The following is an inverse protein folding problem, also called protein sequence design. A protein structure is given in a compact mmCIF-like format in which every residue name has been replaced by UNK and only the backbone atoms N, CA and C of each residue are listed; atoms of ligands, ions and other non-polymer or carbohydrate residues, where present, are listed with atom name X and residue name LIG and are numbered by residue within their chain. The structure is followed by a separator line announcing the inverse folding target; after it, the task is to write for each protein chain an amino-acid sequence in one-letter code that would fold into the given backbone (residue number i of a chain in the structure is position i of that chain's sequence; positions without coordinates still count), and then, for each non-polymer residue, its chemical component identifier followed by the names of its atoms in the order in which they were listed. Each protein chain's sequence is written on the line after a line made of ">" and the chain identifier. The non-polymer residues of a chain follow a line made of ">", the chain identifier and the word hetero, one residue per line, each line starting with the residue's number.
data_IF_254726510163
#
_entry.id   IF_254726510163
#
_cell.length_a   1.000
_cell.length_b   1.000
_cell.length_c   1.000
_cell.angle_alpha   90.00
_cell.angle_beta   90.00
_cell.angle_gamma   90.00
#
_symmetry.space_group_name_H-M   'P 1'
#
loop_
_entity.id
_entity.type
_entity.pdbx_description
1 polymer ?
#
# COMPACT_ATOMS: atom_id res chain seq x y z
N UNK A 1 -17.04 0.10 -14.74
CA UNK A 1 -17.28 -0.60 -13.16
C UNK A 1 -17.45 0.28 -12.24
N UNK A 2 -18.59 1.10 -11.57
CA UNK A 2 -18.33 2.48 -10.80
C UNK A 2 -16.94 1.61 -9.39
N UNK A 3 -16.66 3.08 -8.93
CA UNK A 3 -16.04 2.75 -8.09
C UNK A 3 -16.36 2.78 -6.45
N UNK A 4 -16.35 1.25 -5.65
CA UNK A 4 -17.09 1.51 -4.60
C UNK A 4 -16.13 1.91 -3.51
N UNK A 5 -16.45 3.03 -2.69
CA UNK A 5 -16.04 3.44 -1.59
C UNK A 5 -15.55 1.86 -0.54
N UNK A 6 -16.08 1.27 -0.02
CA UNK A 6 -15.77 -0.15 0.40
C UNK A 6 -14.69 -1.08 -0.12
N UNK A 7 -14.27 -0.84 -1.59
CA UNK A 7 -13.18 -1.27 -1.92
C UNK A 7 -12.02 -0.33 -1.56
N UNK A 8 -11.71 0.36 -0.84
CA UNK A 8 -10.73 1.09 -0.40
C UNK A 8 -10.06 0.64 0.60
N UNK A 9 -9.01 -0.21 1.00
CA UNK A 9 -8.18 -0.95 2.07
C UNK A 9 -7.48 0.12 2.89
N UNK A 10 -8.09 1.09 3.31
CA UNK A 10 -7.26 1.88 4.54
C UNK A 10 -8.65 1.55 5.76
N UNK A 11 -7.85 1.10 7.05
CA UNK A 11 -8.42 1.20 8.13
C UNK A 11 -8.00 1.76 9.08
N UNK A 12 -8.77 3.12 9.66
CA UNK A 12 -8.45 3.64 11.02
C UNK A 12 -9.00 3.51 12.31
N UNK A 13 -7.36 2.94 13.23
CA UNK A 13 -7.95 3.34 14.96
C UNK A 13 -8.99 4.61 14.90
N UNK A 14 -9.23 4.28 16.29
CA UNK A 14 -10.08 5.66 16.99
C UNK A 14 -9.01 6.71 17.33
N UNK A 15 -9.28 7.50 16.81
CA UNK A 15 -8.56 8.81 16.81
C UNK A 15 -7.80 9.54 18.46
N UNK A 16 -6.84 9.73 18.88
CA UNK A 16 -6.14 10.04 19.89
C UNK A 16 -6.24 11.44 19.80
N UNK A 17 -6.58 12.39 20.97
CA UNK A 17 -6.62 14.15 21.22
C UNK A 17 -5.48 14.40 22.17
N UNK A 18 -5.04 15.24 21.53
CA UNK A 18 -4.08 16.09 22.69
C UNK A 18 -4.64 17.64 22.60
N UNK A 19 -5.28 18.01 23.75
CA UNK A 19 -5.52 19.60 23.57
C UNK A 19 -4.77 20.42 24.41
N UNK A 20 -3.66 21.60 24.36
CA UNK A 20 -3.17 22.45 24.74
C UNK A 20 -2.71 23.57 24.24
N UNK A 21 -3.02 24.53 25.14
CA UNK A 21 -2.68 25.90 24.47
C UNK A 21 -3.33 26.47 23.42
N UNK A 22 -4.74 26.32 23.20
CA UNK A 22 -5.61 26.67 21.93
C UNK A 22 -5.38 25.70 20.79
N UNK A 23 -4.33 24.92 21.33
CA UNK A 23 -4.12 24.08 19.66
C UNK A 23 -5.07 22.29 20.30
N UNK A 24 -5.39 22.01 18.85
CA UNK A 24 -5.37 20.20 19.05
C UNK A 24 -4.80 19.51 18.35
N UNK A 25 -3.98 18.72 18.32
CA UNK A 25 -3.75 17.27 18.17
C UNK A 25 -4.24 15.96 17.46
N UNK A 26 -4.19 15.86 16.15
CA UNK A 26 -4.93 14.65 16.53
C UNK A 26 -3.95 13.36 16.12
N UNK A 27 -4.19 12.46 16.83
CA UNK A 27 -3.01 11.31 15.78
C UNK A 27 -4.04 10.12 15.71
N UNK A 28 -3.85 9.42 14.46
CA UNK A 28 -4.29 8.37 13.55
C UNK A 28 -3.59 7.56 13.18
N UNK A 29 -4.07 6.29 13.98
CA UNK A 29 -3.33 5.19 13.33
C UNK A 29 -3.70 4.48 11.98
N UNK A 30 -3.25 3.89 11.46
CA UNK A 30 -4.30 3.35 10.08
C UNK A 30 -3.31 2.33 9.39
N UNK A 31 -4.18 1.61 8.96
CA UNK A 31 -3.27 0.57 8.05
C UNK A 31 -3.68 0.37 6.56
N UNK A 32 -3.31 -0.16 5.79
CA UNK A 32 -3.17 -0.17 4.49
C UNK A 32 -3.35 -2.18 4.04
N UNK A 33 -4.93 -2.41 3.30
CA UNK A 33 -4.31 -3.72 2.92
C UNK A 33 -4.31 -4.19 2.08
N UNK A 34 -3.51 -4.81 0.81
CA UNK A 34 -3.52 -5.09 -0.54
C UNK A 34 -3.47 -6.63 -0.25
N UNK A 35 -4.17 -6.77 -1.31
CA UNK A 35 -3.90 -8.52 -1.97
C UNK A 35 -2.96 -9.11 -2.05
N UNK A 36 -2.59 -9.83 -1.14
CA UNK A 36 -1.06 -10.86 -1.55
C UNK A 36 -1.27 -11.35 -2.91
N UNK A 37 -0.30 -12.09 -3.41
CA UNK A 37 -0.03 -12.72 -4.43
C UNK A 37 0.70 -14.04 -4.00
N UNK A 38 -0.42 -14.91 -3.20
CA UNK A 38 0.74 -16.18 -2.42
C UNK A 38 1.90 -16.44 -3.07
N UNK A 39 1.92 -16.65 -4.32
CA UNK A 39 2.96 -17.50 -4.98
C UNK A 39 4.21 -16.84 -5.55
N UNK A 40 3.89 -15.41 -5.08
CA UNK A 40 5.17 -14.56 -5.24
C UNK A 40 5.74 -13.65 -3.68
N UNK A 41 4.83 -14.58 -2.40
CA UNK A 41 5.31 -13.96 -1.41
C UNK A 41 6.99 -13.73 -1.15
N UNK A 42 7.97 -14.76 -1.23
CA UNK A 42 9.06 -14.57 -1.58
C UNK A 42 10.08 -13.16 -2.08
N UNK A 43 9.46 -13.18 -3.68
CA UNK A 43 9.53 -12.28 -3.76
C UNK A 43 9.66 -10.55 -3.45
N UNK A 44 8.42 -10.36 -3.07
CA UNK A 44 7.74 -8.98 -1.99
C UNK A 44 8.73 -8.96 -1.36
N UNK A 45 9.28 -10.06 -0.06
CA UNK A 45 10.42 -10.14 0.91
C UNK A 45 10.97 -9.71 0.57
N UNK A 46 12.00 -10.05 -0.80
CA UNK A 46 13.17 -9.56 -1.19
C UNK A 46 13.11 -8.40 -1.19
N UNK A 47 11.88 -7.72 -1.85
CA UNK A 47 11.56 -5.92 -1.91
C UNK A 47 11.23 -5.51 -0.65
N UNK A 48 11.65 -5.75 0.43
CA UNK A 48 11.66 -5.26 1.53
C UNK A 48 10.01 -5.26 2.28
N UNK A 49 8.82 -6.20 1.41
CA UNK A 49 7.71 -6.45 2.43
C UNK A 49 7.81 -7.86 3.60
N UNK A 50 6.83 -7.43 4.59
CA UNK A 50 7.17 -8.32 5.62
C UNK A 50 6.33 -9.75 5.10
N UNK A 51 6.59 -11.17 4.76
CA UNK A 51 5.43 -11.73 4.78
C UNK A 51 4.81 -12.67 5.53
N UNK A 52 5.24 -12.38 7.44
CA UNK A 52 4.63 -12.57 8.14
C UNK A 52 3.72 -11.68 8.35
N UNK A 53 2.91 -10.46 7.64
CA UNK A 53 2.21 -9.94 7.57
C UNK A 53 0.87 -10.75 6.32
N UNK A 54 1.07 -11.49 6.21
CA UNK A 54 0.10 -11.57 5.30
C UNK A 54 -0.83 -12.79 6.03
N UNK A 55 -2.40 -12.30 5.87
CA UNK A 55 -3.31 -12.98 6.05
C UNK A 55 -3.99 -14.30 5.61
N UNK A 56 -4.77 -15.14 5.80
CA UNK A 56 -5.18 -16.08 5.39
C UNK A 56 -6.13 -16.02 4.24
N UNK A 57 -6.47 -15.11 4.02
CA UNK A 57 -7.38 -14.86 2.63
C UNK A 57 -6.57 -14.01 1.81
N UNK A 58 -5.05 -14.10 1.91
CA UNK A 58 -4.48 -13.79 0.87
C UNK A 58 -4.37 -12.13 0.24
N UNK A 59 -4.14 -11.27 1.67
CA UNK A 59 -4.05 -10.05 1.91
C UNK A 59 -2.85 -9.36 2.93
N UNK A 60 -2.37 -8.58 2.91
CA UNK A 60 -0.93 -8.30 3.68
C UNK A 60 -1.09 -7.13 3.83
N UNK A 61 -0.86 -6.56 5.27
CA UNK A 61 -0.73 -4.83 5.87
C UNK A 61 0.45 -4.37 4.98
N UNK A 62 1.03 -3.04 4.16
CA UNK A 62 1.64 -1.98 3.68
C UNK A 62 2.17 -1.24 4.80
N UNK A 63 3.47 -1.44 5.19
CA UNK A 63 4.34 -1.21 5.96
C UNK A 63 4.07 -1.35 7.20
N UNK A 64 4.78 -1.16 8.63
CA UNK A 64 4.32 -1.44 10.00
C UNK A 64 3.47 -0.16 10.54
N UNK A 65 3.60 0.22 11.74
CA UNK A 65 2.70 1.33 12.22
C UNK A 65 2.65 2.40 11.39
N UNK A 66 1.80 2.45 10.97
CA UNK A 66 1.90 4.00 9.69
C UNK A 66 0.61 5.03 10.96
N UNK A 67 1.07 6.09 11.13
CA UNK A 67 0.86 6.88 11.79
C UNK A 67 0.65 7.93 11.33
N UNK A 68 -0.39 8.76 11.23
CA UNK A 68 -0.77 10.40 10.92
C UNK A 68 -1.39 11.49 11.76
N UNK A 69 -0.66 12.90 12.04
CA UNK A 69 -0.78 13.71 12.94
C UNK A 69 -1.17 15.13 12.33
N UNK A 70 -2.49 15.65 12.51
CA UNK A 70 -3.40 16.46 12.25
C UNK A 70 -3.25 17.76 13.47
N UNK A 71 -2.96 19.00 13.42
CA UNK A 71 -2.87 19.84 14.38
C UNK A 71 -4.11 20.92 13.96
N UNK A 72 -4.97 21.72 14.88
CA UNK A 72 -5.79 22.69 14.63
C UNK A 72 -5.32 23.72 15.81
N UNK A 73 -4.96 25.21 15.19
CA UNK A 73 -5.05 26.20 16.40
C UNK A 73 -5.77 26.84 15.86
N UNK A 74 -6.66 27.37 17.28
CA UNK A 74 -7.32 28.82 17.56
C UNK A 74 -6.31 29.88 17.21
N UNK A 75 -6.98 31.13 16.35
CA UNK A 75 -6.69 32.30 16.49
C UNK A 75 -6.61 33.14 17.53
N UNK A 76 -5.84 33.98 17.19
CA UNK A 76 -6.21 35.05 18.56
C UNK A 76 -7.34 35.69 18.99
N UNK A 77 -8.00 35.90 17.66
CA UNK A 77 -9.12 36.40 17.75
C UNK A 77 -10.64 35.62 17.77
N UNK A 78 -10.11 34.40 17.53
CA UNK A 78 -11.37 33.26 17.54
C UNK A 78 -11.36 32.91 18.70
N UNK A 79 -12.84 32.56 19.27
CA UNK A 79 -13.36 31.62 20.06
C UNK A 79 -12.91 30.13 20.02
N UNK A 80 -11.95 29.60 20.61
CA UNK A 80 -11.03 28.56 20.45
C UNK A 80 -13.28 27.24 21.09
N UNK A 81 -13.03 26.88 20.18
CA UNK A 81 -13.96 25.52 20.40
C UNK A 81 -13.51 24.35 20.15
N UNK A 82 -13.87 23.60 20.96
CA UNK A 82 -12.40 21.90 21.69
C UNK A 82 -13.29 21.12 19.96
N UNK A 83 -14.49 21.13 20.37
CA UNK A 83 -15.26 20.26 19.05
C UNK A 83 -14.50 20.62 17.83
N UNK A 84 -15.01 21.62 17.55
CA UNK A 84 -14.40 22.17 15.90
C UNK A 84 -13.03 21.98 16.14
N UNK A 85 -12.32 22.48 16.97
CA UNK A 85 -10.57 22.04 16.92
C UNK A 85 -10.42 20.75 16.48
N UNK A 86 -10.99 19.70 17.30
CA UNK A 86 -10.88 18.31 16.69
C UNK A 86 -11.41 17.43 15.83
N UNK A 87 -12.40 17.95 14.71
CA UNK A 87 -13.15 18.06 13.43
C UNK A 87 -11.79 18.40 12.48
N UNK A 88 -11.18 19.45 12.66
CA UNK A 88 -10.36 20.28 11.79
C UNK A 88 -8.87 19.59 12.18
N UNK A 89 -8.43 19.07 12.82
CA UNK A 89 -7.46 18.13 13.70
C UNK A 89 -7.12 16.50 12.78
N UNK A 90 -8.73 16.26 12.81
CA UNK A 90 -9.41 14.77 12.70
C UNK A 90 -8.84 14.80 10.99
N UNK A 91 -9.49 15.87 10.13
CA UNK A 91 -9.43 16.03 9.29
C UNK A 91 -7.88 16.04 8.46
N UNK A 92 -7.04 16.93 8.78
CA UNK A 92 -5.96 17.23 8.50
C UNK A 92 -5.16 15.61 9.02
N UNK A 93 -5.13 15.51 9.97
CA UNK A 93 -4.58 13.75 10.14
C UNK A 93 -5.00 13.04 8.99
N UNK A 94 -6.69 12.74 8.20
CA UNK A 94 -6.80 12.11 7.24
C UNK A 94 -6.09 11.98 6.08
N UNK A 95 -6.21 13.71 5.67
CA UNK A 95 -5.67 13.92 4.68
C UNK A 95 -3.88 13.49 4.82
N UNK A 96 -3.20 13.82 5.25
CA UNK A 96 -2.08 13.59 5.89
C UNK A 96 -1.73 11.84 5.70
N UNK A 97 -2.98 10.99 6.41
CA UNK A 97 -3.01 9.66 5.80
C UNK A 97 -2.79 9.12 4.61
N UNK A 98 -4.11 9.72 3.82
CA UNK A 98 -4.10 9.27 2.54
C UNK A 98 -3.27 9.62 1.27
N UNK A 99 -2.67 10.80 1.81
CA UNK A 99 -1.27 11.31 0.99
C UNK A 99 -0.29 10.08 1.32
N UNK A 100 -0.05 9.94 2.12
CA UNK A 100 0.99 8.59 2.70
C UNK A 100 0.77 7.47 2.14
N UNK A 101 -0.53 7.31 2.13
CA UNK A 101 -1.22 5.54 1.90
C UNK A 101 -0.38 5.88 -0.06
N UNK A 102 -1.38 6.89 -0.36
CA UNK A 102 -0.96 6.92 -2.18
C UNK A 102 0.21 6.83 -2.24
N UNK A 103 1.39 7.33 -2.13
CA UNK A 103 3.15 7.37 -2.19
C UNK A 103 3.27 5.34 -1.76
N UNK A 104 2.80 4.97 -0.97
CA UNK A 104 3.21 3.59 -0.38
C UNK A 104 2.66 2.50 -1.85
N UNK A 105 1.43 2.71 -1.82
CA UNK A 105 0.70 2.02 -2.78
C UNK A 105 1.29 1.96 -4.21
N UNK A 106 1.46 3.37 -4.85
CA UNK A 106 2.15 3.32 -5.91
C UNK A 106 3.64 2.56 -5.40
N UNK A 107 4.49 3.12 -4.99
CA UNK A 107 5.49 1.89 -4.79
C UNK A 107 5.30 0.24 -4.72
N UNK A 108 3.93 0.07 -3.77
CA UNK A 108 3.46 -1.35 -4.01
C UNK A 108 3.19 -1.55 -5.77
N UNK A 109 2.39 -0.86 -6.34
CA UNK A 109 1.92 -0.92 -7.63
C UNK A 109 3.30 -1.23 -8.18
N UNK A 110 4.38 -0.46 -8.37
CA UNK A 110 6.01 -0.36 -8.71
C UNK A 110 6.34 -1.82 -8.86
N UNK A 111 6.37 -2.48 -7.61
CA UNK A 111 7.23 -3.61 -7.43
C UNK A 111 6.30 -4.53 -7.60
N UNK A 112 5.35 -4.72 -7.74
CA UNK A 112 4.74 -5.52 -8.81
C UNK A 112 4.57 -6.08 -9.86
N UNK A 113 4.62 -4.61 -10.47
CA UNK A 113 4.79 -4.70 -12.12
C UNK A 113 6.16 -5.05 -12.63
N UNK A 114 7.21 -4.92 -11.60
CA UNK A 114 8.48 -5.07 -11.73
C UNK A 114 8.58 -6.62 -11.37
N UNK A 115 8.43 -6.98 -10.75
CA UNK A 115 8.33 -8.34 -10.29
C UNK A 115 7.66 -9.33 -11.33
N UNK A 116 6.47 -8.95 -12.17
CA UNK A 116 5.95 -9.76 -12.82
C UNK A 116 6.73 -9.12 -14.50
N UNK A 117 7.31 -8.22 -14.67
CA UNK A 117 8.09 -8.06 -15.81
C UNK A 117 9.67 -8.87 -15.96
N UNK A 118 9.96 -9.43 -14.98
CA UNK A 118 10.97 -9.86 -14.56
C UNK A 118 10.10 -11.69 -14.83
N UNK A 119 9.60 -11.59 -14.35
CA UNK A 119 8.74 -13.09 -14.40
C UNK A 119 8.69 -13.48 -15.92
N UNK A 120 8.01 -12.76 -16.79
CA UNK A 120 7.67 -12.69 -17.72
C UNK A 120 8.42 -12.84 -19.03
N UNK A 121 9.64 -11.93 -18.78
CA UNK A 121 11.23 -12.27 -19.70
C UNK A 121 11.84 -13.50 -19.22
N UNK A 122 11.98 -13.94 -17.91
CA UNK A 122 12.29 -15.14 -17.85
C UNK A 122 11.54 -16.64 -18.28
N UNK A 123 9.81 -16.33 -18.27
CA UNK A 123 9.07 -17.54 -19.48
C UNK A 123 9.62 -17.12 -20.95
N UNK A 124 9.69 -15.66 -21.32
CA UNK A 124 10.00 -15.27 -22.88
C UNK A 124 11.15 -16.21 -22.90
N UNK A 125 12.33 -15.90 -22.29
CA UNK A 125 13.56 -16.92 -22.40
C UNK A 125 13.31 -18.17 -22.83
N UNK A 126 13.00 -18.85 -21.63
CA UNK A 126 12.40 -19.92 -21.28
C UNK A 126 11.81 -20.67 -23.00
N UNK A 127 10.62 -19.65 -23.47
CA UNK A 127 10.17 -20.43 -24.18
C UNK A 127 10.87 -20.20 -25.87
N UNK A 128 11.78 -19.24 -26.26
CA UNK A 128 12.33 -18.77 -26.79
C UNK A 128 13.75 -20.33 -27.19
N UNK A 129 14.45 -20.83 -26.01
CA UNK A 129 15.14 -21.60 -25.44
C UNK A 129 14.42 -23.31 -25.73
N UNK A 130 13.65 -23.32 -25.79
CA UNK A 130 12.26 -24.45 -26.10
C UNK A 130 11.97 -24.80 -27.80
N UNK A 131 12.03 -23.32 -28.59
CA UNK A 131 11.42 -23.31 -29.55
C UNK A 131 12.76 -23.88 -30.22
N UNK A 132 14.02 -22.89 -29.95
CA UNK A 132 15.04 -23.58 -30.53
C UNK A 132 15.62 -24.99 -30.72
N UNK A 133 15.04 -25.69 -29.63
CA UNK A 133 15.92 -26.67 -29.24
C UNK A 133 14.73 -28.16 -30.08
N UNK A 134 13.33 -27.44 -30.29
CA UNK A 134 12.43 -28.06 -31.14
C UNK A 134 12.92 -27.86 -32.62
N UNK A 135 13.08 -27.09 -33.05
CA UNK A 135 13.68 -26.62 -34.40
C UNK A 135 14.58 -27.68 -35.04
N UNK A 136 15.87 -27.58 -34.08
CA UNK A 136 16.89 -28.45 -33.88
C UNK A 136 16.74 -30.07 -34.22
N UNK A 137 15.94 -30.76 -33.36
CA UNK A 137 15.14 -31.76 -33.41
C UNK A 137 14.59 -32.29 -34.49
N UNK A 138 13.40 -31.55 -34.52
CA UNK A 138 12.72 -31.56 -35.93
C UNK A 138 14.10 -31.47 -37.24
N UNK A 139 14.91 -30.74 -37.50
CA UNK A 139 15.20 -30.85 -38.90
C UNK A 139 16.36 -32.27 -38.55
N UNK A 140 16.78 -33.10 -37.71
CA UNK A 140 17.66 -33.85 -37.49
C UNK A 140 16.94 -34.97 -37.79
N UNK A 141 15.46 -35.49 -37.67
CA UNK A 141 14.75 -36.12 -37.74
C UNK A 141 13.66 -36.44 -38.81
N UNK A 142 13.83 -35.28 -39.40
CA UNK A 142 13.32 -35.02 -40.54
C UNK A 142 14.34 -35.74 -41.96
N UNK A 143 15.42 -35.60 -41.46
CA UNK A 143 16.44 -36.05 -42.48
C UNK A 143 16.01 -37.39 -43.17
#
# INVERSE_FOLDING_TARGET
>A
MAFNRNDIKISFDRPKYVTENNKVKCTLKYYINVPSFAHNEDRFSAKGYNPAAVHSYGEFYLGEELTATGVATCGPKDSFDKKVGREIAEARAEAKAYKHAEKLLKRYVKTVVDAYSDMLLAFEAKADCVQRHNAEYTAEVGK
#
